data_IF_537395694984
#
_entry.id   IF_537395694984
#
_cell.length_a   1.000
_cell.length_b   1.000
_cell.length_c   1.000
_cell.angle_alpha   90.00
_cell.angle_beta   90.00
_cell.angle_gamma   90.00
#
_symmetry.space_group_name_H-M   'P 1'
#
loop_
_entity.id
_entity.type
_entity.pdbx_description
1 polymer ?
#
# COMPACT_ATOMS: atom_id res chain seq x y z
N UNK A 1 -6.15 28.48 -79.47
CA UNK A 1 -6.36 28.29 -78.90
C UNK A 1 -6.95 28.62 -77.75
N UNK A 2 -8.31 29.81 -77.86
CA UNK A 2 -9.49 30.02 -76.83
C UNK A 2 -10.29 28.87 -76.74
N UNK A 3 -10.53 27.73 -76.97
CA UNK A 3 -11.70 26.94 -77.08
C UNK A 3 -11.64 25.40 -76.38
N UNK A 4 -9.89 25.05 -75.69
CA UNK A 4 -9.71 24.53 -74.38
C UNK A 4 -9.49 24.47 -72.84
N UNK A 5 -9.82 26.10 -72.60
CA UNK A 5 -9.98 26.70 -71.61
C UNK A 5 -11.18 26.62 -70.96
N UNK A 6 -12.36 26.34 -71.50
CA UNK A 6 -13.20 26.52 -71.06
C UNK A 6 -13.67 24.68 -70.70
N UNK A 7 -13.40 24.04 -71.41
CA UNK A 7 -13.38 22.35 -71.11
C UNK A 7 -12.54 21.98 -70.03
N UNK A 8 -11.34 22.35 -69.74
CA UNK A 8 -10.91 22.23 -68.55
C UNK A 8 -11.09 22.86 -66.80
N UNK A 9 -12.23 24.05 -67.15
CA UNK A 9 -12.44 25.14 -66.32
C UNK A 9 -14.17 23.59 -65.85
N UNK A 10 -14.89 22.95 -66.50
CA UNK A 10 -15.81 22.51 -66.40
C UNK A 10 -15.30 21.19 -65.73
N UNK A 11 -14.12 20.74 -65.60
CA UNK A 11 -13.69 19.20 -65.19
C UNK A 11 -13.38 19.56 -63.95
N UNK A 12 -13.03 20.45 -63.69
CA UNK A 12 -12.64 21.11 -62.14
C UNK A 12 -13.53 21.04 -61.22
N UNK A 13 -14.69 21.28 -62.18
CA UNK A 13 -16.07 21.52 -61.20
C UNK A 13 -16.63 20.02 -60.93
N UNK A 14 -15.94 19.47 -60.81
CA UNK A 14 -16.80 18.02 -60.84
C UNK A 14 -15.97 16.97 -59.77
N UNK A 15 -14.85 17.38 -59.99
CA UNK A 15 -13.94 16.67 -58.33
C UNK A 15 -13.93 17.00 -57.11
N UNK A 16 -14.25 17.98 -56.75
CA UNK A 16 -14.90 18.68 -55.09
C UNK A 16 -15.80 18.12 -54.41
N UNK A 17 -16.57 17.44 -54.78
CA UNK A 17 -17.67 16.72 -53.96
C UNK A 17 -17.38 15.26 -53.40
N UNK A 18 -16.08 14.62 -53.69
CA UNK A 18 -15.76 13.26 -52.45
C UNK A 18 -14.75 13.92 -51.42
N UNK A 19 -15.33 14.68 -50.82
CA UNK A 19 -14.74 15.20 -49.33
C UNK A 19 -15.82 15.12 -48.32
N UNK A 20 -16.12 14.17 -47.60
CA UNK A 20 -16.32 14.34 -46.49
C UNK A 20 -17.35 12.79 -46.00
N UNK A 21 -17.21 11.41 -46.43
CA UNK A 21 -17.88 10.70 -45.47
C UNK A 21 -17.49 10.68 -44.19
N UNK A 22 -18.35 10.64 -42.96
CA UNK A 22 -18.50 10.69 -41.92
C UNK A 22 -18.05 9.78 -41.16
N UNK A 23 -17.35 8.40 -41.78
CA UNK A 23 -16.76 7.58 -41.75
C UNK A 23 -16.03 7.08 -40.32
N UNK A 24 -15.93 8.06 -39.59
CA UNK A 24 -15.27 8.07 -38.24
C UNK A 24 -15.72 8.97 -36.85
N UNK A 25 -17.16 9.26 -37.58
CA UNK A 25 -17.71 10.07 -36.54
C UNK A 25 -18.34 8.92 -35.21
N UNK A 26 -18.42 9.27 -33.98
CA UNK A 26 -19.23 8.33 -32.85
C UNK A 26 -17.82 6.85 -32.99
N UNK A 27 -17.12 7.32 -32.99
CA UNK A 27 -16.24 5.79 -32.50
C UNK A 27 -15.92 5.73 -31.37
N UNK A 28 -15.84 7.03 -30.62
CA UNK A 28 -15.17 6.93 -29.01
C UNK A 28 -16.75 7.29 -28.38
N UNK A 29 -16.90 6.20 -27.28
CA UNK A 29 -17.42 6.68 -25.97
C UNK A 29 -17.53 7.15 -24.91
N UNK A 30 -17.81 7.84 -24.27
CA UNK A 30 -17.45 8.25 -22.73
C UNK A 30 -18.04 6.61 -22.01
N UNK A 31 -17.37 6.46 -20.87
CA UNK A 31 -16.98 5.38 -20.17
C UNK A 31 -16.57 5.96 -18.88
N UNK A 32 -18.00 5.60 -17.98
CA UNK A 32 -18.26 5.81 -16.27
C UNK A 32 -17.36 5.06 -15.71
N UNK A 33 -16.20 5.03 -15.19
CA UNK A 33 -15.97 3.87 -14.25
C UNK A 33 -16.82 3.86 -12.85
N UNK A 34 -16.56 2.76 -12.23
CA UNK A 34 -17.84 2.59 -10.72
C UNK A 34 -16.68 3.64 -9.74
N UNK A 35 -17.43 4.61 -9.11
CA UNK A 35 -16.63 5.10 -7.97
C UNK A 35 -17.66 4.21 -6.65
N UNK A 36 -16.49 4.27 -5.86
CA UNK A 36 -16.89 3.44 -4.42
C UNK A 36 -16.99 4.60 -3.60
N UNK A 37 -17.89 4.48 -2.68
CA UNK A 37 -17.92 5.47 -1.26
C UNK A 37 -18.06 4.71 -0.09
N UNK A 38 -16.80 5.00 0.48
CA UNK A 38 -16.69 3.81 1.95
C UNK A 38 -18.06 4.40 3.25
N UNK A 39 -18.27 3.35 3.85
CA UNK A 39 -19.39 3.64 4.55
C UNK A 39 -18.35 3.41 5.88
N UNK A 40 -18.53 4.35 6.96
CA UNK A 40 -17.69 4.42 7.78
C UNK A 40 -16.48 4.20 7.58
N UNK A 41 -15.62 3.80 9.22
CA UNK A 41 -13.96 4.03 9.05
C UNK A 41 -13.12 3.36 8.25
N UNK A 42 -12.10 3.49 8.12
CA UNK A 42 -10.82 2.82 7.28
C UNK A 42 -9.76 3.92 7.82
N UNK A 43 -8.95 2.87 8.55
CA UNK A 43 -8.85 1.76 9.32
C UNK A 43 -9.86 1.73 10.27
N UNK A 44 -10.80 0.42 10.03
CA UNK A 44 -11.67 0.07 11.29
C UNK A 44 -10.87 -0.42 12.10
N UNK A 45 -11.05 -0.11 13.84
CA UNK A 45 -10.46 -0.91 14.75
C UNK A 45 -11.13 -2.08 15.20
N UNK A 46 -10.77 -3.16 15.64
CA UNK A 46 -11.75 -4.55 16.16
C UNK A 46 -11.18 -4.76 17.70
N UNK A 47 -11.48 -4.62 18.04
CA UNK A 47 -11.29 -5.63 19.81
C UNK A 47 -10.82 -7.30 19.42
N UNK A 48 -9.60 -8.03 19.49
CA UNK A 48 -9.74 -9.12 19.45
C UNK A 48 -10.90 -10.31 20.20
N UNK A 49 -11.98 -10.91 19.56
CA UNK A 49 -12.50 -11.72 20.33
C UNK A 49 -14.20 -11.15 19.86
N UNK A 50 -14.34 -9.53 20.13
CA UNK A 50 -15.51 -8.86 19.61
C UNK A 50 -16.32 -9.20 18.09
N UNK A 51 -17.09 -9.32 17.58
CA UNK A 51 -17.86 -9.52 16.41
C UNK A 51 -17.60 -8.21 15.62
N UNK A 52 -16.71 -8.30 14.56
CA UNK A 52 -16.88 -7.64 13.02
C UNK A 52 -18.16 -7.70 12.62
N UNK A 53 -19.18 -6.09 11.97
CA UNK A 53 -19.89 -6.23 10.69
C UNK A 53 -19.41 -4.95 10.07
N UNK A 54 -19.03 -5.46 8.78
CA UNK A 54 -18.65 -4.17 7.76
C UNK A 54 -19.84 -3.53 7.06
N UNK A 55 -19.20 -2.05 7.83
CA UNK A 55 -20.34 -1.27 7.20
C UNK A 55 -20.41 -1.06 5.36
N UNK A 56 -19.92 -1.96 4.55
CA UNK A 56 -19.90 -1.68 3.47
C UNK A 56 -19.70 -0.28 2.67
N UNK A 57 -19.78 -0.20 1.22
CA UNK A 57 -19.89 0.56 0.60
C UNK A 57 -21.35 1.35 -0.52
N UNK A 58 -21.33 2.30 -0.82
CA UNK A 58 -21.88 2.60 -1.94
C UNK A 58 -20.86 3.00 -3.06
N UNK A 59 -21.84 2.42 -4.24
CA UNK A 59 -20.62 1.99 -5.49
C UNK A 59 -21.60 2.64 -6.42
N UNK A 60 -21.66 3.74 -7.58
CA UNK A 60 -22.39 4.48 -8.38
C UNK A 60 -21.12 4.51 -9.57
N UNK A 61 -21.94 4.39 -11.12
CA UNK A 61 -22.05 4.46 -12.18
C UNK A 61 -21.98 5.91 -13.04
N UNK A 62 -21.32 6.71 -13.10
CA UNK A 62 -22.17 7.92 -13.40
C UNK A 62 -22.94 8.19 -12.29
N UNK A 63 -23.87 8.45 -12.55
CA UNK A 63 -25.25 8.53 -11.30
C UNK A 63 -26.42 7.36 -11.24
N UNK A 64 -25.95 6.63 -12.08
CA UNK A 64 -26.48 4.85 -11.20
C UNK A 64 -25.87 4.77 -10.32
N UNK A 65 -26.91 4.38 -9.28
CA UNK A 65 -26.08 3.13 -7.83
C UNK A 65 -26.27 2.14 -8.51
N UNK A 66 -24.91 1.40 -8.58
CA UNK A 66 -24.55 0.08 -8.81
C UNK A 66 -24.20 -0.75 -7.57
N UNK A 67 -24.39 -0.55 -6.46
CA UNK A 67 -24.25 -0.67 -4.58
C UNK A 67 -24.46 -2.58 -5.21
N UNK A 68 -25.72 -3.24 -5.40
CA UNK A 68 -26.08 -4.27 -5.74
C UNK A 68 -25.92 -5.24 -6.13
N UNK A 69 -24.50 -4.62 -7.15
CA UNK A 69 -23.80 -5.26 -8.01
C UNK A 69 -21.98 -5.90 -7.43
N UNK A 70 -22.22 -4.90 -6.25
CA UNK A 70 -20.65 -5.13 -5.63
C UNK A 70 -20.46 -6.28 -5.34
N UNK A 71 -19.02 -6.60 -5.51
CA UNK A 71 -18.98 -8.19 -5.29
C UNK A 71 -17.83 -7.54 -3.54
N UNK A 72 -18.18 -8.57 -2.44
CA UNK A 72 -17.51 -8.03 -1.66
C UNK A 72 -17.01 -9.57 -1.01
N UNK A 73 -15.47 -9.36 -0.65
CA UNK A 73 -14.55 -10.61 -0.22
C UNK A 73 -14.02 -9.52 1.13
N UNK A 74 -14.13 -10.68 2.03
CA UNK A 74 -13.80 -10.70 3.64
C UNK A 74 -12.57 -11.76 3.96
N UNK A 75 -11.74 -10.82 4.56
CA UNK A 75 -10.37 -12.34 5.27
C UNK A 75 -10.71 -12.09 6.31
N UNK A 76 -11.77 -11.11 7.46
CA UNK A 76 -11.25 -10.43 8.29
C UNK A 76 -11.62 -11.60 9.44
N UNK A 77 -10.54 -12.11 10.19
CA UNK A 77 -10.86 -13.20 11.37
C UNK A 77 -10.29 -12.27 12.63
N UNK A 78 -11.80 -12.08 13.63
CA UNK A 78 -11.83 -11.54 14.31
C UNK A 78 -11.51 -12.10 16.05
N UNK A 79 -11.22 -13.41 15.73
CA UNK A 79 -10.98 -13.90 16.71
C UNK A 79 -9.33 -14.06 16.73
N UNK A 80 -8.44 -13.33 16.27
CA UNK A 80 -6.71 -13.59 16.09
C UNK A 80 -6.47 -11.61 15.41
N UNK A 81 -5.37 -11.15 16.62
CA UNK A 81 -4.74 -9.95 16.32
C UNK A 81 -3.99 -9.65 15.06
N UNK A 82 -4.34 -8.95 14.14
CA UNK A 82 -3.81 -9.06 13.09
C UNK A 82 -4.36 -8.07 12.38
N UNK A 83 -3.39 -7.76 10.83
CA UNK A 83 -4.25 -7.04 9.97
C UNK A 83 -4.85 -7.57 8.77
N UNK A 84 -6.51 -7.41 8.61
CA UNK A 84 -7.32 -8.16 7.86
C UNK A 84 -7.76 -6.89 6.84
N UNK A 85 -8.32 -7.43 5.53
CA UNK A 85 -9.03 -6.59 4.55
C UNK A 85 -10.43 -6.76 4.59
N UNK A 86 -11.36 -6.28 3.72
CA UNK A 86 -12.60 -6.10 3.11
C UNK A 86 -12.19 -5.51 1.49
N UNK A 87 -12.55 -6.61 0.63
CA UNK A 87 -12.29 -5.80 -0.73
C UNK A 87 -13.61 -5.94 -1.48
N UNK A 88 -13.54 -4.82 -2.64
CA UNK A 88 -15.31 -4.50 -3.18
C UNK A 88 -14.53 -4.14 -4.48
N UNK A 89 -15.48 -4.95 -5.13
CA UNK A 89 -15.15 -4.46 -6.71
C UNK A 89 -16.41 -4.70 -7.64
N UNK A 90 -16.25 -4.16 -8.53
CA UNK A 90 -17.98 -4.12 -9.65
C UNK A 90 -17.29 -3.71 -10.69
N UNK A 91 -17.92 -3.82 -12.18
CA UNK A 91 -17.21 -3.69 -13.16
C UNK A 91 -18.68 -2.99 -14.39
N UNK A 92 -18.29 -1.99 -14.26
CA UNK A 92 -19.34 -0.68 -15.25
C UNK A 92 -19.77 -1.73 -16.39
N UNK A 93 -20.73 -1.03 -17.02
CA UNK A 93 -21.54 -1.92 -18.31
C UNK A 93 -20.78 -1.69 -19.21
N UNK A 94 -19.40 -1.54 -19.59
CA UNK A 94 -18.64 -1.47 -20.71
C UNK A 94 -17.67 -2.76 -20.09
N UNK A 95 -17.45 -3.47 -19.30
CA UNK A 95 -16.62 -4.65 -18.60
C UNK A 95 -15.65 -3.80 -17.88
N UNK A 96 -15.37 -2.48 -17.38
CA UNK A 96 -13.87 -2.30 -17.06
C UNK A 96 -14.20 -2.46 -15.58
N UNK A 97 -13.06 -2.92 -14.72
CA UNK A 97 -13.39 -3.28 -13.22
C UNK A 97 -12.93 -2.22 -12.11
N UNK A 98 -13.43 -1.69 -11.17
CA UNK A 98 -12.97 -0.88 -10.45
C UNK A 98 -12.83 -1.74 -9.02
N UNK A 99 -12.17 -1.37 -7.97
CA UNK A 99 -12.11 -2.01 -6.78
C UNK A 99 -11.52 -0.58 -5.49
N UNK A 100 -12.36 -0.61 -4.38
CA UNK A 100 -12.27 -0.83 -3.46
C UNK A 100 -11.70 -1.58 -2.00
N UNK A 101 -10.69 -0.96 -1.42
CA UNK A 101 -10.33 -1.77 -0.03
C UNK A 101 -10.57 -0.68 1.07
N UNK A 102 -11.15 -1.98 2.52
CA UNK A 102 -11.04 -1.29 3.80
C UNK A 102 -10.25 -1.84 4.34
N UNK A 103 -9.25 -1.15 5.23
CA UNK A 103 -8.40 -2.27 6.48
C UNK A 103 -8.91 -2.52 7.64
N UNK A 104 -9.03 -3.75 7.63
CA UNK A 104 -9.09 -4.07 9.40
C UNK A 104 -8.18 -4.40 10.47
N UNK A 105 -8.03 -3.55 11.49
CA UNK A 105 -7.22 -3.76 12.56
C UNK A 105 -7.74 -4.03 13.81
N UNK A 106 -7.33 -5.85 13.99
CA UNK A 106 -7.70 -6.70 15.20
C UNK A 106 -7.01 -6.36 16.05
N UNK A 107 -6.69 -5.78 17.16
CA UNK A 107 -5.91 -5.29 18.34
C UNK A 107 -6.42 -5.96 19.56
N UNK A 108 -5.73 -6.05 20.30
CA UNK A 108 -5.52 -6.36 22.03
C UNK A 108 -5.89 -5.32 22.78
N UNK A 109 -6.85 -4.63 23.30
CA UNK A 109 -7.26 -3.48 24.37
C UNK A 109 -6.52 -3.36 25.59
N UNK A 110 -6.02 -4.59 26.02
CA UNK A 110 -5.22 -4.96 27.26
C UNK A 110 -3.73 -4.24 27.32
N UNK A 111 -3.09 -4.30 25.76
CA UNK A 111 -1.81 -3.67 25.59
C UNK A 111 -1.77 -2.02 25.88
N UNK A 112 -1.43 -1.85 27.01
CA UNK A 112 -1.13 -0.59 27.12
C UNK A 112 -0.09 0.47 27.49
N UNK A 113 0.99 -0.78 27.07
CA UNK A 113 2.76 -0.08 26.23
C UNK A 113 2.86 0.46 25.18
N UNK A 114 3.08 1.70 24.77
CA UNK A 114 3.05 2.77 23.87
C UNK A 114 4.55 2.52 23.35
N UNK A 115 5.42 2.03 22.06
CA UNK A 115 6.20 1.75 21.56
C UNK A 115 6.24 3.12 20.49
N UNK A 116 5.82 4.02 20.26
CA UNK A 116 5.61 5.14 19.19
C UNK A 116 6.54 6.17 19.48
N UNK A 117 7.01 6.95 19.03
CA UNK A 117 8.34 7.73 18.62
C UNK A 117 9.21 7.80 17.76
N UNK A 118 9.70 9.15 17.86
CA UNK A 118 11.19 8.78 16.54
C UNK A 118 12.31 8.48 17.30
N UNK A 119 13.56 7.27 16.67
CA UNK A 119 14.32 6.07 17.09
C UNK A 119 15.48 6.49 16.28
N UNK A 120 16.51 6.65 16.66
CA UNK A 120 17.94 7.05 15.67
C UNK A 120 17.96 5.80 15.81
N UNK A 121 18.79 4.66 14.59
CA UNK A 121 19.13 3.66 15.06
C UNK A 121 21.03 3.59 15.92
N UNK A 122 21.04 2.82 16.27
CA UNK A 122 22.64 2.67 17.24
C UNK A 122 23.28 1.90 16.42
N UNK A 123 24.50 2.48 15.48
CA UNK A 123 25.35 2.36 14.68
C UNK A 123 26.45 1.26 15.30
N UNK A 124 26.94 1.69 16.65
CA UNK A 124 27.68 1.13 17.35
C UNK A 124 27.52 -0.36 17.36
N UNK A 125 26.53 -0.95 17.20
CA UNK A 125 26.20 -2.35 17.55
C UNK A 125 24.67 -2.78 16.31
N UNK A 126 24.37 -2.18 16.14
CA UNK A 126 23.69 -2.66 14.66
C UNK A 126 24.00 -2.80 13.28
N UNK A 127 24.11 -3.90 12.42
CA UNK A 127 24.64 -4.32 11.30
C UNK A 127 24.17 -4.83 10.06
N UNK A 128 24.59 -4.42 9.19
CA UNK A 128 23.50 -6.27 8.07
C UNK A 128 24.83 -7.42 7.95
N UNK A 129 24.80 -8.36 8.33
CA UNK A 129 24.93 -9.40 7.39
C UNK A 129 24.43 -9.85 6.79
N UNK A 130 25.21 -10.63 5.36
CA UNK A 130 25.43 -10.62 4.07
C UNK A 130 26.24 -11.92 3.76
N UNK A 131 25.97 -13.42 3.85
CA UNK A 131 26.70 -15.04 3.64
C UNK A 131 27.69 -14.15 4.89
N UNK A 132 27.79 -13.96 5.79
CA UNK A 132 28.34 -14.02 7.49
C UNK A 132 28.98 -12.79 7.11
N UNK A 133 28.87 -12.00 6.53
CA UNK A 133 30.21 -10.50 6.06
C UNK A 133 29.43 -9.50 6.90
N UNK A 134 29.58 -8.95 8.23
CA UNK A 134 29.21 -8.20 8.65
C UNK A 134 29.43 -6.82 8.09
N UNK A 135 28.70 -5.89 7.73
CA UNK A 135 28.89 -4.58 7.65
C UNK A 135 27.82 -4.09 8.64
N UNK A 136 28.78 -2.87 9.65
CA UNK A 136 28.08 -1.88 10.31
C UNK A 136 27.45 -1.13 9.58
N UNK A 137 26.41 -0.44 10.42
CA UNK A 137 25.59 1.15 9.97
C UNK A 137 26.54 2.02 10.06
N UNK A 138 26.62 2.77 9.18
CA UNK A 138 27.20 4.15 8.92
C UNK A 138 26.69 5.51 9.05
N UNK A 139 25.28 5.94 9.91
CA UNK A 139 25.03 6.94 9.76
C UNK A 139 23.53 7.01 11.09
N UNK A 140 23.67 7.79 11.57
CA UNK A 140 22.24 8.07 12.73
C UNK A 140 20.62 8.42 11.94
N UNK A 141 20.28 7.24 11.29
CA UNK A 141 19.35 7.21 10.64
C UNK A 141 17.82 7.02 11.59
N UNK A 142 17.29 7.81 11.21
CA UNK A 142 15.68 8.65 12.12
C UNK A 142 14.63 7.09 11.00
N UNK A 143 13.88 6.67 11.80
CA UNK A 143 13.01 5.97 12.20
C UNK A 143 11.60 6.13 12.70
N UNK A 144 10.47 6.19 12.42
CA UNK A 144 9.64 6.96 13.20
C UNK A 144 8.85 5.03 13.15
N UNK A 145 8.00 5.67 14.70
CA UNK A 145 7.11 4.22 14.94
C UNK A 145 5.75 5.15 15.38
N UNK A 146 4.61 4.71 14.53
CA UNK A 146 3.39 5.23 15.08
C UNK A 146 2.41 3.97 15.61
N UNK A 147 1.56 5.02 16.87
CA UNK A 147 0.75 3.90 17.21
C UNK A 147 -0.46 3.67 16.37
N UNK A 148 -1.13 2.82 15.77
CA UNK A 148 -2.27 2.81 15.23
C UNK A 148 -3.59 2.31 15.87
N UNK A 149 -3.28 1.44 16.95
CA UNK A 149 -3.84 0.85 17.78
C UNK A 149 -3.53 0.76 19.25
N UNK A 150 -4.21 0.22 20.25
CA UNK A 150 -3.34 -0.55 21.60
C UNK A 150 -2.70 -1.83 20.98
N UNK A 151 -1.31 -1.86 21.19
CA UNK A 151 -0.68 -3.05 20.96
C UNK A 151 -0.28 -2.91 19.26
N UNK A 152 -0.48 -2.26 18.65
CA UNK A 152 -0.32 -2.16 16.92
C UNK A 152 0.62 -0.98 16.47
N UNK A 153 1.37 -1.28 15.70
CA UNK A 153 2.13 0.04 15.50
C UNK A 153 2.63 0.30 13.74
N UNK A 154 2.73 1.35 13.67
CA UNK A 154 3.37 1.23 11.91
C UNK A 154 4.53 1.68 11.98
N UNK A 155 5.83 1.35 10.99
CA UNK A 155 7.30 1.17 10.89
C UNK A 155 7.22 1.91 9.84
N UNK A 156 8.36 3.18 9.60
CA UNK A 156 8.61 3.39 8.42
C UNK A 156 9.57 2.74 8.02
N UNK A 157 10.76 1.71 8.58
CA UNK A 157 11.70 0.91 8.15
C UNK A 157 12.00 0.01 8.91
N UNK A 158 11.44 -0.96 8.71
CA UNK A 158 12.18 -1.93 9.29
C UNK A 158 13.71 -2.62 9.73
N UNK A 159 14.19 -2.09 8.23
CA UNK A 159 15.89 -2.18 8.18
C UNK A 159 16.68 -1.34 8.66
N UNK A 160 16.12 -0.14 9.50
CA UNK A 160 16.93 0.83 9.89
C UNK A 160 17.61 1.64 9.02
N UNK A 161 16.90 1.96 7.87
CA UNK A 161 17.21 3.19 7.22
C UNK A 161 18.23 2.73 6.10
N UNK A 162 18.71 1.51 6.31
CA UNK A 162 20.13 1.20 5.91
C UNK A 162 19.97 1.56 3.81
N UNK A 163 18.76 1.10 3.20
CA UNK A 163 18.83 1.24 2.09
C UNK A 163 18.15 2.66 1.73
N UNK A 164 17.18 3.28 2.27
CA UNK A 164 16.48 4.60 1.98
C UNK A 164 17.53 5.53 2.40
N UNK A 165 18.41 5.62 3.81
CA UNK A 165 19.47 7.04 4.41
C UNK A 165 20.72 6.56 3.78
N UNK A 166 20.51 5.27 4.12
CA UNK A 166 22.15 4.56 4.38
C UNK A 166 22.65 4.57 2.86
N UNK A 167 22.05 4.36 1.94
CA UNK A 167 22.62 3.72 0.69
C UNK A 167 21.90 4.91 -0.41
N UNK A 168 20.88 6.05 0.09
CA UNK A 168 20.46 6.95 -0.38
C UNK A 168 19.72 6.81 -1.56
N UNK A 169 18.87 5.26 -1.66
CA UNK A 169 17.86 5.00 -2.58
C UNK A 169 16.17 5.83 -2.40
N UNK A 170 16.65 6.28 -1.50
CA UNK A 170 15.10 7.00 -0.81
C UNK A 170 14.39 5.87 -0.11
N UNK A 171 12.94 6.81 0.31
CA UNK A 171 11.86 6.08 1.26
C UNK A 171 10.96 5.32 0.19
N UNK A 172 11.12 5.18 -0.93
CA UNK A 172 10.50 3.31 -1.75
C UNK A 172 11.35 2.02 -1.18
N UNK A 173 12.94 2.31 -1.07
CA UNK A 173 13.31 1.68 -0.45
C UNK A 173 13.48 0.95 1.27
N UNK A 174 12.66 1.63 2.03
CA UNK A 174 12.49 1.64 3.11
C UNK A 174 11.25 0.13 3.33
N UNK A 175 11.84 -0.66 4.14
CA UNK A 175 10.81 -1.96 4.55
C UNK A 175 9.80 -1.04 5.48
N UNK A 176 8.65 -0.62 4.69
CA UNK A 176 7.47 -0.36 5.53
C UNK A 176 6.79 -1.67 5.94
N UNK A 177 6.23 -1.61 6.78
CA UNK A 177 4.76 -2.26 7.22
C UNK A 177 4.48 -2.33 9.05
N UNK A 178 3.83 -3.46 9.56
CA UNK A 178 3.43 -3.06 11.03
C UNK A 178 3.94 -4.18 11.48
N UNK A 179 3.79 -3.88 12.81
CA UNK A 179 4.15 -5.01 13.57
C UNK A 179 3.11 -5.32 15.33
N UNK A 180 3.01 -6.15 15.65
CA UNK A 180 1.74 -5.83 17.20
C UNK A 180 3.17 -6.24 18.02
N UNK A 181 2.90 -5.50 19.58
CA UNK A 181 3.66 -5.67 20.55
C UNK A 181 3.05 -6.37 21.78
N UNK A 182 3.03 -7.48 21.71
CA UNK A 182 2.90 -8.69 22.83
C UNK A 182 2.85 -7.91 24.32
N UNK A 183 1.66 -8.90 25.27
CA UNK A 183 2.19 -8.04 27.05
C UNK A 183 3.44 -8.29 27.43
N UNK A 184 4.30 -9.35 26.70
CA UNK A 184 5.96 -9.52 27.47
C UNK A 184 6.60 -8.84 27.01
N UNK A 185 6.64 -7.61 26.08
CA UNK A 185 7.47 -6.67 25.30
C UNK A 185 8.34 -7.50 24.08
N UNK A 186 7.86 -8.90 23.65
CA UNK A 186 8.07 -8.95 22.42
C UNK A 186 7.30 -8.40 21.00
N UNK A 187 7.60 -7.92 19.89
CA UNK A 187 7.32 -7.54 18.68
C UNK A 187 7.69 -8.96 17.90
N UNK A 188 6.16 -8.51 17.29
CA UNK A 188 5.92 -9.92 16.06
C UNK A 188 5.66 -8.87 14.91
N UNK A 189 5.96 -9.68 13.70
CA UNK A 189 5.93 -8.45 12.25
C UNK A 189 4.06 -9.26 12.03
N UNK A 190 3.48 -7.86 11.68
CA UNK A 190 2.13 -8.21 10.95
C UNK A 190 1.96 -8.21 9.70
N UNK A 191 2.75 -7.24 8.84
CA UNK A 191 3.40 -6.85 7.24
C UNK A 191 4.46 -6.47 7.25
N UNK A 192 4.86 -6.39 6.07
CA UNK A 192 6.19 -5.49 5.27
C UNK A 192 6.04 -5.22 3.93
N UNK A 193 6.89 -4.43 3.77
CA UNK A 193 6.70 -4.22 2.04
C UNK A 193 8.17 -3.28 1.67
N UNK A 194 8.62 -3.24 1.23
CA UNK A 194 9.62 -2.82 -0.06
C UNK A 194 9.13 -2.35 -1.49
N UNK A 195 8.76 -1.04 -1.25
CA UNK A 195 7.78 -0.57 -2.41
C UNK A 195 8.91 -0.46 -4.11
N UNK A 196 9.70 -0.33 -3.81
CA UNK A 196 10.97 -0.11 -5.01
C UNK A 196 11.21 -1.48 -5.65
N UNK A 197 11.30 -2.57 -4.94
CA UNK A 197 11.20 -4.05 -4.96
C UNK A 197 10.21 -4.63 -5.28
N UNK A 198 9.23 -4.56 -4.49
CA UNK A 198 7.96 -5.47 -4.67
C UNK A 198 8.12 -6.56 -3.87
N UNK A 199 9.06 -6.48 -2.63
CA UNK A 199 9.43 -7.42 -1.44
C UNK A 199 9.12 -7.21 -0.47
N UNK A 200 9.23 -8.45 0.63
CA UNK A 200 9.15 -8.03 1.99
C UNK A 200 10.30 -8.77 2.94
N UNK A 201 10.04 -8.89 4.34
CA UNK A 201 11.36 -9.52 5.04
C UNK A 201 10.96 -11.06 4.88
N UNK A 202 11.66 -11.56 4.98
CA UNK A 202 11.31 -13.64 4.84
C UNK A 202 10.70 -14.05 6.15
N UNK A 203 11.71 -13.31 7.38
CA UNK A 203 11.21 -13.26 8.52
C UNK A 203 11.87 -12.63 9.54
N UNK A 204 11.64 -11.78 10.97
CA UNK A 204 11.93 -11.37 12.00
C UNK A 204 11.85 -12.25 12.99
N UNK A 205 13.28 -12.24 13.84
CA UNK A 205 13.29 -12.86 14.85
C UNK A 205 13.78 -12.03 16.34
N UNK A 206 13.56 -12.43 17.61
CA UNK A 206 13.95 -11.82 18.87
C UNK A 206 13.69 -10.21 18.67
N UNK A 207 12.65 -9.90 18.31
CA UNK A 207 11.83 -8.80 18.59
C UNK A 207 11.10 -8.34 19.37
N UNK A 208 11.99 -7.33 20.28
CA UNK A 208 11.86 -6.98 21.47
C UNK A 208 12.06 -5.24 21.73
N UNK A 209 10.67 -5.02 22.63
CA UNK A 209 10.85 -3.61 23.06
C UNK A 209 10.97 -3.23 24.63
N UNK A 210 11.81 -2.40 25.46
CA UNK A 210 12.59 -1.99 26.33
C UNK A 210 11.82 -0.66 26.92
N UNK A 211 10.62 -0.92 28.16
CA UNK A 211 9.67 0.16 28.14
C UNK A 211 10.46 0.81 28.79
N UNK A 212 11.85 0.30 29.85
CA UNK A 212 12.23 1.65 30.40
C UNK A 212 13.57 2.48 29.83
N UNK A 213 13.99 1.95 28.74
CA UNK A 213 15.11 2.62 28.01
C UNK A 213 14.58 3.15 26.77
N UNK A 214 13.07 2.54 26.51
CA UNK A 214 12.09 3.15 25.55
C UNK A 214 13.12 2.01 24.26
N UNK A 215 14.16 1.51 24.20
CA UNK A 215 15.03 0.61 23.18
C UNK A 215 14.07 -0.60 22.30
N UNK A 216 14.21 -0.54 21.19
CA UNK A 216 14.09 -1.55 20.13
C UNK A 216 14.89 -1.92 19.05
N UNK A 217 15.11 -3.62 19.29
CA UNK A 217 15.82 -4.42 19.05
C UNK A 217 15.11 -5.82 17.96
N UNK A 218 15.84 -5.76 17.14
CA UNK A 218 15.31 -7.25 16.34
C UNK A 218 16.14 -7.65 15.11
N UNK A 219 16.17 -8.77 15.03
CA UNK A 219 17.05 -9.49 13.58
C UNK A 219 15.67 -9.38 12.80
N UNK A 220 15.91 -8.94 11.12
CA UNK A 220 15.44 -9.15 10.42
C UNK A 220 15.93 -9.86 9.21
N UNK A 221 15.49 -11.50 8.36
CA UNK A 221 16.33 -12.02 7.61
C UNK A 221 15.43 -11.39 6.18
N UNK A 222 15.95 -11.49 5.19
CA UNK A 222 15.93 -10.43 4.12
C UNK A 222 16.47 -11.30 2.75
N UNK A 223 15.71 -11.53 1.58
CA UNK A 223 15.97 -11.74 0.49
C UNK A 223 16.80 -13.00 0.43
N UNK A 224 16.88 -14.23 1.32
CA UNK A 224 17.46 -15.29 1.55
C UNK A 224 19.15 -15.87 1.87
N UNK A 225 19.52 -14.02 2.07
CA UNK A 225 21.20 -14.32 2.16
C UNK A 225 21.34 -13.15 2.82
N UNK A 226 20.52 -11.67 3.55
CA UNK A 226 20.86 -10.89 4.53
C UNK A 226 20.11 -10.76 5.68
N UNK A 227 20.82 -10.91 6.52
CA UNK A 227 20.09 -10.61 7.97
C UNK A 227 20.62 -9.01 8.40
N UNK A 228 19.58 -8.41 8.73
CA UNK A 228 19.41 -6.94 9.43
C UNK A 228 19.53 -7.00 10.91
N UNK A 229 20.84 -7.13 11.70
CA UNK A 229 20.10 -7.03 12.87
C UNK A 229 20.16 -5.40 13.92
N UNK A 230 19.27 -5.21 13.81
CA UNK A 230 18.77 -3.70 14.08
C UNK A 230 18.44 -3.29 15.86
N UNK A 231 19.24 -2.18 16.49
CA UNK A 231 18.95 -1.48 17.54
C UNK A 231 18.93 -0.32 17.34
N UNK A 232 17.51 0.03 18.04
CA UNK A 232 16.95 1.49 17.96
C UNK A 232 16.66 2.34 19.41
N UNK A 233 17.52 3.31 19.51
CA UNK A 233 16.95 4.24 20.16
C UNK A 233 16.09 5.14 20.21
N UNK A 234 15.34 5.89 21.43
CA UNK A 234 14.12 7.07 21.41
C UNK A 234 15.08 8.29 21.32
#
# INVERSE_FOLDING_TARGET
>A
MKKVIYSLLLFCGLVGLWGCEKTTEGLTKVTYYVNFEMNGDDPMLVSVGSSFADPGVVAKEGEEDVTASVIVNSNVDASKIGLYSVSYSAANADGFSSSAKRTVIVYDPAITTNASGSYTVDASVSYRDMNGAQAPFKGDFSISVDQVAPGIFAISDFLGGWYDQGAAYGASYAMKGYFKLNADNTIEPLSSLVAGWGDSMDSMREGKYDPETGQISWYIDYAGQMTFYVVMNK
#
